data_IF_502108843039
#
_entry.id   IF_502108843039
#
_cell.length_a   1.000
_cell.length_b   1.000
_cell.length_c   1.000
_cell.angle_alpha   90.00
_cell.angle_beta   90.00
_cell.angle_gamma   90.00
#
_symmetry.space_group_name_H-M   'P 1'
#
loop_
_entity.id
_entity.type
_entity.pdbx_description
1 polymer ?
#
# COMPACT_ATOMS: atom_id res chain seq x y z
N UNK A 1 4.02 -16.75 -31.92
CA UNK A 1 2.56 -15.97 -32.15
C UNK A 1 2.92 -14.75 -32.69
N UNK A 2 2.58 -14.47 -33.75
CA UNK A 2 3.12 -13.11 -34.21
C UNK A 2 1.61 -12.17 -33.33
N UNK A 3 2.26 -10.82 -33.05
CA UNK A 3 0.64 -10.01 -32.52
C UNK A 3 0.72 -9.37 -33.57
N UNK A 4 -1.09 -9.81 -33.55
CA UNK A 4 -2.07 -9.27 -34.65
C UNK A 4 -2.36 -7.74 -34.05
N UNK A 5 -1.57 -6.37 -34.66
CA UNK A 5 -1.49 -5.67 -34.97
C UNK A 5 -3.45 -5.29 -35.31
N UNK A 6 -3.92 -5.32 -36.52
CA UNK A 6 -4.75 -4.75 -36.70
C UNK A 6 -6.16 -4.85 -35.43
N UNK A 7 -6.13 -6.27 -34.57
CA UNK A 7 -7.03 -6.43 -33.87
C UNK A 7 -6.37 -5.35 -32.55
N UNK A 8 -5.61 -5.35 -32.21
CA UNK A 8 -5.05 -4.51 -31.18
C UNK A 8 -5.70 -2.86 -31.41
N UNK A 9 -5.34 -2.53 -32.73
CA UNK A 9 -5.86 -1.11 -33.42
C UNK A 9 -7.31 -1.41 -33.41
N UNK A 10 -8.41 -2.29 -34.17
CA UNK A 10 -9.67 -2.36 -33.43
C UNK A 10 -9.94 -2.12 -32.19
N UNK A 11 -9.39 -3.29 -30.99
CA UNK A 11 -9.98 -2.90 -29.88
C UNK A 11 -9.38 -1.32 -29.39
N UNK A 12 -8.48 -0.61 -29.54
CA UNK A 12 -8.76 0.59 -28.99
C UNK A 12 -9.33 1.41 -29.77
N UNK A 13 -9.69 1.31 -30.71
CA UNK A 13 -10.47 2.37 -31.41
C UNK A 13 -11.91 1.82 -31.12
N UNK A 14 -12.40 0.75 -30.24
CA UNK A 14 -13.65 0.72 -29.31
C UNK A 14 -13.47 1.61 -28.10
N UNK A 15 -12.43 1.56 -27.56
CA UNK A 15 -12.22 2.53 -26.69
C UNK A 15 -12.02 4.24 -26.82
N UNK A 16 -13.01 5.31 -27.09
CA UNK A 16 -12.62 6.18 -27.36
C UNK A 16 -12.49 6.90 -25.93
N UNK A 17 -11.56 8.02 -26.24
CA UNK A 17 -11.31 8.56 -24.69
C UNK A 17 -13.05 9.13 -24.39
N UNK A 18 -13.78 9.37 -25.17
CA UNK A 18 -15.20 9.95 -25.28
C UNK A 18 -16.08 8.88 -24.22
N UNK A 19 -15.89 7.84 -24.56
CA UNK A 19 -16.27 6.62 -23.36
C UNK A 19 -16.43 6.27 -21.98
N UNK A 20 -14.55 7.05 -22.02
CA UNK A 20 -14.27 6.72 -20.88
C UNK A 20 -14.78 8.91 -19.88
N UNK A 21 -15.16 9.38 -20.41
CA UNK A 21 -15.50 10.58 -20.05
C UNK A 21 -16.88 10.38 -19.81
N UNK A 22 -17.32 9.59 -18.93
CA UNK A 22 -18.64 9.81 -18.21
C UNK A 22 -18.08 10.61 -17.33
N UNK A 23 -19.31 11.53 -16.94
CA UNK A 23 -19.21 13.01 -16.37
C UNK A 23 -19.37 12.47 -14.86
N UNK A 24 -18.27 12.34 -14.38
CA UNK A 24 -17.86 12.08 -13.25
C UNK A 24 -17.36 13.68 -13.02
N UNK A 25 -17.83 14.82 -12.89
CA UNK A 25 -17.56 16.01 -12.44
C UNK A 25 -16.56 15.55 -11.27
N UNK A 26 -14.95 15.49 -11.37
CA UNK A 26 -14.64 15.06 -10.05
C UNK A 26 -14.73 16.41 -9.20
N UNK A 27 -15.14 15.33 -8.21
CA UNK A 27 -16.02 16.14 -7.13
C UNK A 27 -14.96 17.38 -6.49
N UNK A 28 -15.13 18.03 -6.43
CA UNK A 28 -13.80 19.55 -5.84
C UNK A 28 -13.84 19.14 -4.63
N UNK A 29 -13.05 18.38 -4.02
CA UNK A 29 -12.46 17.96 -2.60
C UNK A 29 -11.77 18.99 -2.50
N UNK A 30 -12.57 20.44 -1.37
CA UNK A 30 -11.97 21.02 -0.46
C UNK A 30 -10.55 20.27 0.81
N UNK A 31 -9.72 20.41 0.40
CA UNK A 31 -8.12 20.11 1.11
C UNK A 31 -8.27 21.07 2.54
N UNK A 32 -9.15 21.40 2.94
CA UNK A 32 -9.03 21.92 4.38
C UNK A 32 -8.22 21.19 5.01
N UNK A 33 -6.77 21.77 5.03
CA UNK A 33 -5.54 20.83 5.99
C UNK A 33 -6.11 21.46 7.15
N UNK A 34 -6.61 22.14 7.66
CA UNK A 34 -6.69 22.76 9.07
C UNK A 34 -7.71 21.83 9.50
N UNK A 35 -8.25 20.58 9.26
CA UNK A 35 -9.19 19.71 10.08
C UNK A 35 -7.90 18.60 10.03
N UNK A 36 -7.01 18.67 9.63
CA UNK A 36 -6.14 17.03 9.40
C UNK A 36 -5.75 17.25 10.69
N UNK A 37 -5.09 16.34 11.48
CA UNK A 37 -4.19 16.10 12.54
C UNK A 37 -3.33 15.00 12.64
N UNK A 38 -2.11 14.94 13.14
CA UNK A 38 -1.12 14.15 13.37
C UNK A 38 -1.55 12.75 14.01
N UNK A 39 -0.83 11.84 13.47
CA UNK A 39 -1.36 10.43 14.12
C UNK A 39 0.26 9.70 14.01
N UNK A 40 0.48 9.15 15.02
CA UNK A 40 1.23 7.88 15.18
C UNK A 40 1.29 6.60 14.09
N UNK A 41 1.82 5.76 13.78
CA UNK A 41 1.93 4.73 13.46
C UNK A 41 1.18 3.70 14.45
N UNK A 42 2.08 4.03 15.52
CA UNK A 42 1.16 2.84 16.90
C UNK A 42 -0.23 3.28 17.18
N UNK A 43 -0.53 4.87 16.98
CA UNK A 43 -1.91 5.06 16.82
C UNK A 43 -3.26 4.26 16.08
N UNK A 44 -2.49 4.30 14.95
CA UNK A 44 -3.29 4.30 14.04
C UNK A 44 -3.27 2.23 13.18
N UNK A 45 -1.76 2.15 14.22
CA UNK A 45 -1.91 0.40 14.54
C UNK A 45 -1.51 -0.36 15.71
N UNK A 46 -2.88 -0.19 16.29
CA UNK A 46 -2.63 -0.36 18.01
C UNK A 46 -2.68 -1.56 18.48
N UNK A 47 -1.41 -1.87 19.28
CA UNK A 47 -1.17 -3.40 19.53
C UNK A 47 -0.25 -4.17 18.67
N UNK A 48 0.54 -5.23 19.82
CA UNK A 48 1.87 -5.62 19.12
C UNK A 48 1.26 -6.35 18.09
N UNK A 49 0.12 -7.14 17.51
CA UNK A 49 -0.16 -8.19 17.12
C UNK A 49 -0.40 -7.52 15.83
N UNK A 50 -0.62 -6.19 15.68
CA UNK A 50 -1.39 -5.07 14.51
C UNK A 50 0.41 -4.21 13.70
N UNK A 51 1.30 -5.16 14.32
CA UNK A 51 2.02 -3.74 13.84
C UNK A 51 3.64 -5.20 14.15
N UNK A 52 3.52 -6.04 12.73
CA UNK A 52 4.14 -7.49 12.82
C UNK A 52 5.15 -7.52 11.81
N UNK A 53 6.45 -8.23 12.12
CA UNK A 53 7.68 -8.87 10.57
C UNK A 53 7.14 -9.02 10.36
N UNK A 54 7.46 -9.36 8.89
CA UNK A 54 7.59 -10.58 7.72
C UNK A 54 8.41 -11.60 8.17
N UNK A 55 7.90 -12.77 8.21
CA UNK A 55 8.11 -14.35 8.52
C UNK A 55 9.59 -14.68 7.66
N UNK A 56 9.96 -14.21 6.34
CA UNK A 56 10.76 -14.53 5.42
C UNK A 56 12.12 -14.17 5.59
N UNK A 57 13.29 -14.96 6.48
CA UNK A 57 14.26 -14.42 6.45
C UNK A 57 15.30 -14.93 5.58
N UNK A 58 14.77 -15.73 4.83
CA UNK A 58 15.77 -16.19 3.12
C UNK A 58 14.35 -16.55 1.73
N UNK A 59 15.53 -16.37 1.01
CA UNK A 59 14.53 -16.43 -0.44
C UNK A 59 14.58 -18.18 -0.29
N UNK A 60 15.83 -18.86 0.04
CA UNK A 60 15.48 -20.21 0.17
C UNK A 60 14.62 -21.51 0.92
N UNK A 61 14.25 -20.50 1.61
CA UNK A 61 12.88 -21.12 2.53
C UNK A 61 11.68 -21.38 1.66
N UNK A 62 11.63 -20.42 1.36
CA UNK A 62 10.36 -20.23 0.03
C UNK A 62 9.73 -21.61 -0.59
N UNK A 63 8.77 -22.14 0.12
CA UNK A 63 8.69 -22.97 -1.02
C UNK A 63 8.19 -22.98 -3.02
N UNK A 64 8.50 -24.28 -3.57
CA UNK A 64 7.73 -24.24 -4.65
C UNK A 64 6.62 -23.99 -4.90
N UNK A 65 6.19 -23.38 -5.80
CA UNK A 65 4.98 -22.86 -6.25
C UNK A 65 4.88 -21.24 -7.11
N UNK A 66 3.90 -21.28 -7.70
CA UNK A 66 3.79 -19.78 -8.74
C UNK A 66 2.01 -19.23 -7.69
N UNK A 67 1.77 -19.41 -6.85
CA UNK A 67 0.21 -19.26 -6.12
C UNK A 67 0.32 -17.98 -5.59
N UNK A 68 1.30 -17.78 -4.83
CA UNK A 68 1.73 -16.28 -3.96
C UNK A 68 2.91 -15.28 -4.63
N UNK A 69 2.67 -14.15 -3.92
CA UNK A 69 4.12 -13.62 -4.20
C UNK A 69 4.98 -13.34 -2.94
N UNK A 70 5.81 -13.68 -3.05
CA UNK A 70 7.20 -13.20 -2.51
C UNK A 70 7.13 -11.82 -2.41
N UNK A 71 7.28 -10.87 -0.94
CA UNK A 71 7.64 -9.29 -1.52
C UNK A 71 8.43 -9.23 -0.44
N UNK A 72 9.68 -8.30 -1.04
CA UNK A 72 10.69 -7.94 -0.33
C UNK A 72 10.92 -6.63 -0.34
N UNK A 73 12.00 -6.30 -0.16
CA UNK A 73 12.45 -4.63 0.83
C UNK A 73 12.92 -3.98 -0.62
N UNK A 74 11.59 -3.71 -1.33
CA UNK A 74 11.86 -2.73 -2.43
C UNK A 74 10.53 -1.85 -3.00
N UNK A 75 10.66 -0.89 -3.30
CA UNK A 75 9.58 -0.18 -3.91
C UNK A 75 8.83 -0.66 -5.25
N UNK A 76 10.05 -1.25 -6.26
CA UNK A 76 9.78 -1.31 -7.62
C UNK A 76 8.50 -2.55 -7.45
N UNK A 77 7.69 -2.72 -8.81
CA UNK A 77 6.89 -3.73 -8.99
C UNK A 77 6.07 -4.17 -7.91
N UNK A 78 5.79 -3.24 -6.79
CA UNK A 78 4.84 -3.29 -5.81
C UNK A 78 5.47 -4.25 -4.45
N UNK A 79 6.92 -4.53 -4.47
CA UNK A 79 8.17 -5.30 -3.64
C UNK A 79 7.20 -6.76 -4.18
N UNK A 80 7.04 -7.00 -5.27
CA UNK A 80 6.91 -8.51 -5.73
C UNK A 80 8.51 -8.37 -6.11
N UNK A 81 9.18 -9.78 -5.72
CA UNK A 81 10.75 -10.30 -5.91
C UNK A 81 10.55 -11.71 -6.33
N UNK A 82 9.83 -12.68 -5.85
CA UNK A 82 9.33 -13.84 -6.61
C UNK A 82 7.87 -14.18 -6.75
N UNK A 83 7.74 -15.37 -7.40
CA UNK A 83 6.79 -16.35 -6.53
C UNK A 83 6.94 -17.10 -5.77
N UNK A 84 5.99 -17.95 -4.99
CA UNK A 84 5.92 -19.03 -4.49
C UNK A 84 4.93 -20.21 -4.21
N UNK A 85 5.01 -21.01 -3.70
CA UNK A 85 3.93 -22.22 -3.37
C UNK A 85 3.09 -21.45 -1.58
N UNK A 86 2.46 -22.61 -1.13
CA UNK A 86 1.73 -22.49 -0.08
C UNK A 86 2.44 -22.79 0.89
N UNK A 87 2.53 -21.47 2.23
CA UNK A 87 3.83 -22.25 3.88
C UNK A 87 2.50 -21.58 4.89
N UNK A 88 1.97 -22.61 5.48
CA UNK A 88 1.26 -21.99 6.84
C UNK A 88 1.69 -20.77 7.43
N UNK A 89 3.38 -21.50 7.52
CA UNK A 89 4.34 -20.75 8.45
C UNK A 89 4.45 -19.08 7.81
N UNK A 90 5.12 -19.61 6.96
CA UNK A 90 5.46 -18.13 6.43
C UNK A 90 3.99 -17.20 5.63
N UNK A 91 3.01 -17.73 5.31
CA UNK A 91 2.30 -16.78 4.82
C UNK A 91 1.64 -15.63 5.80
N UNK A 92 1.55 -14.38 5.26
CA UNK A 92 0.79 -13.16 5.88
C UNK A 92 -0.14 -12.70 5.48
N UNK A 93 -1.19 -13.02 6.19
CA UNK A 93 -2.31 -11.97 5.44
C UNK A 93 -2.16 -10.98 4.82
N UNK A 94 -3.51 -10.42 3.84
CA UNK A 94 -3.54 -9.55 2.98
C UNK A 94 -3.96 -8.39 3.55
N UNK A 95 -4.53 -7.58 2.91
CA UNK A 95 -5.72 -6.10 3.42
C UNK A 95 -4.49 -5.48 4.24
N UNK A 96 -3.67 -5.29 4.45
CA UNK A 96 -2.47 -4.47 5.04
C UNK A 96 -1.59 -3.46 4.32
N UNK A 97 -1.18 -2.77 5.32
CA UNK A 97 0.30 -1.81 5.13
C UNK A 97 1.10 -2.52 5.54
N UNK A 98 2.20 -2.53 3.92
CA UNK A 98 3.59 -2.97 4.47
C UNK A 98 4.94 -1.83 4.47
N UNK A 99 5.55 -1.93 5.50
CA UNK A 99 6.21 -1.20 5.68
C UNK A 99 7.91 -0.93 5.52
N UNK A 100 8.52 -0.69 4.41
CA UNK A 100 9.72 -1.09 3.94
C UNK A 100 10.65 -0.18 5.11
N UNK A 101 11.03 -1.77 5.91
CA UNK A 101 11.89 -0.99 7.26
C UNK A 101 13.81 -1.19 7.20
N UNK A 102 13.82 -2.10 6.38
CA UNK A 102 15.48 -2.05 5.87
C UNK A 102 15.25 -2.00 4.11
N UNK A 103 16.34 -2.30 3.75
CA UNK A 103 16.85 -2.38 2.10
C UNK A 103 16.91 -1.11 1.38
N UNK A 104 18.54 -1.24 0.56
CA UNK A 104 19.30 -0.02 -0.07
C UNK A 104 17.95 0.81 -0.89
N UNK A 105 17.82 1.92 -0.79
CA UNK A 105 17.23 3.05 -1.34
C UNK A 105 15.46 2.55 -1.39
N UNK A 106 15.32 1.82 -0.53
CA UNK A 106 13.44 1.23 -0.38
C UNK A 106 13.21 1.96 0.76
N UNK A 107 13.72 2.17 1.70
CA UNK A 107 13.51 2.32 3.35
C UNK A 107 12.70 3.88 3.42
N UNK A 108 11.94 3.66 4.54
CA UNK A 108 10.78 4.50 4.41
C UNK A 108 9.14 4.73 3.59
N UNK A 109 9.27 4.02 2.18
CA UNK A 109 8.44 3.40 1.67
C UNK A 109 7.55 2.33 1.83
N UNK A 110 6.53 2.95 1.64
CA UNK A 110 4.70 1.88 2.04
C UNK A 110 4.69 1.28 0.22
N UNK A 111 3.72 0.03 0.92
CA UNK A 111 2.80 -0.68 0.23
C UNK A 111 1.59 -0.84 0.82
N UNK A 112 0.73 -0.92 -0.28
CA UNK A 112 -0.95 -1.68 0.12
C UNK A 112 -0.65 -3.42 -0.32
N UNK A 113 -1.18 -4.05 0.12
CA UNK A 113 -1.20 -5.74 -0.72
C UNK A 113 -2.69 -6.11 -0.02
N UNK A 114 -3.49 -5.98 -1.28
CA UNK A 114 -4.48 -6.67 -0.52
C UNK A 114 -5.22 -7.93 -0.63
N UNK A 115 -4.24 -8.79 -0.76
CA UNK A 115 -4.40 -10.68 -0.91
C UNK A 115 -3.00 -10.73 -0.14
N UNK A 116 -3.44 -12.48 0.50
CA UNK A 116 -2.19 -13.06 1.51
C UNK A 116 -0.99 -13.16 0.27
N UNK A 117 0.05 -12.97 1.24
CA UNK A 117 1.63 -13.80 0.19
C UNK A 117 2.37 -13.41 1.84
N UNK A 118 3.86 -13.96 1.00
CA UNK A 118 4.75 -14.11 1.58
C UNK A 118 5.54 -13.01 1.91
N UNK A 119 5.77 -12.53 2.93
CA UNK A 119 6.78 -10.99 3.67
C UNK A 119 8.23 -11.11 4.22
N UNK A 120 9.22 -10.63 3.34
CA UNK A 120 10.40 -10.45 4.09
C UNK A 120 10.41 -10.53 5.28
N UNK A 121 11.39 -10.72 6.20
CA UNK A 121 11.91 -9.86 7.48
C UNK A 121 12.57 -8.39 7.91
N UNK A 122 12.65 -8.28 6.74
CA UNK A 122 12.84 -6.82 6.54
C UNK A 122 11.61 -5.63 6.36
N UNK A 123 10.28 -6.30 6.39
CA UNK A 123 8.96 -5.78 6.22
C UNK A 123 8.42 -5.61 7.77
N UNK A 124 7.84 -4.48 8.26
CA UNK A 124 6.69 -4.84 9.00
C UNK A 124 5.20 -4.60 8.20
N UNK A 125 4.00 -5.39 9.08
CA UNK A 125 3.11 -5.20 8.38
C UNK A 125 2.42 -4.75 9.32
N UNK A 126 0.95 -3.38 8.94
CA UNK A 126 0.84 -2.77 9.52
C UNK A 126 -1.12 -3.33 9.45
N UNK A 127 -1.66 -3.79 10.16
CA UNK A 127 -3.19 -4.35 10.19
C UNK A 127 -4.09 -3.23 11.02
N UNK A 128 -5.56 -2.90 10.50
CA UNK A 128 -6.21 -2.03 10.77
C UNK A 128 -7.61 -2.47 10.34
N UNK A 129 -8.65 -2.53 10.99
CA UNK A 129 -9.80 -2.87 10.68
C UNK A 129 -11.03 -1.56 9.57
N UNK A 130 -10.24 -0.73 9.48
CA UNK A 130 -10.20 0.40 8.87
C UNK A 130 -9.57 0.44 7.33
N UNK A 131 -8.25 -0.73 7.26
CA UNK A 131 -7.42 -0.70 5.90
C UNK A 131 -8.32 -1.37 4.77
N UNK A 132 -8.98 -0.67 3.74
CA UNK A 132 -9.19 -1.03 2.82
C UNK A 132 -8.41 -0.91 1.34
N UNK A 133 -8.65 -1.18 0.33
CA UNK A 133 -8.01 -0.90 -1.12
C UNK A 133 -7.86 0.79 -1.11
N UNK A 134 -9.19 1.54 -0.54
CA UNK A 134 -8.75 3.06 -0.83
C UNK A 134 -8.15 3.76 0.35
N UNK A 135 -8.51 3.03 1.25
CA UNK A 135 -7.65 3.76 2.90
C UNK A 135 -6.54 3.39 2.84
N UNK A 136 -6.16 2.38 2.23
CA UNK A 136 -4.62 1.93 2.17
C UNK A 136 -3.43 2.49 1.16
N UNK A 137 -4.47 2.49 0.10
CA UNK A 137 -3.93 3.61 -1.02
C UNK A 137 -3.22 4.92 -0.60
N UNK A 138 -4.85 5.74 0.04
CA UNK A 138 -4.22 7.30 0.62
C UNK A 138 -3.10 7.20 1.14
N UNK A 139 -3.16 6.23 2.49
CA UNK A 139 -2.34 5.78 3.47
C UNK A 139 -1.14 5.85 3.07
N UNK A 140 -0.88 5.18 1.88
CA UNK A 140 0.94 4.69 1.18
C UNK A 140 1.24 5.80 0.87
N UNK A 141 0.49 6.87 0.12
CA UNK A 141 0.29 8.43 -0.67
C UNK A 141 0.87 8.88 0.13
N UNK A 142 0.27 9.23 1.73
CA UNK A 142 1.03 10.22 2.51
C UNK A 142 2.13 9.46 3.08
N UNK A 143 2.50 8.10 3.28
CA UNK A 143 3.42 7.76 3.84
C UNK A 143 4.77 7.54 2.69
N UNK A 144 4.86 7.42 1.53
CA UNK A 144 5.63 7.97 0.59
C UNK A 144 6.03 9.26 0.49
N UNK A 145 5.39 10.26 0.91
CA UNK A 145 5.73 11.95 1.33
C UNK A 145 6.67 12.25 2.60
N UNK A 146 6.47 10.95 3.39
CA UNK A 146 7.15 11.32 4.57
C UNK A 146 8.70 10.30 4.36
N UNK A 147 8.83 10.09 3.80
CA UNK A 147 10.05 9.12 3.20
C UNK A 147 11.65 9.75 2.99
N UNK A 148 11.59 11.11 2.95
CA UNK A 148 12.43 11.77 3.29
C UNK A 148 13.33 11.92 4.55
N UNK A 149 12.43 11.68 5.34
CA UNK A 149 13.05 11.37 6.77
C UNK A 149 14.17 10.18 7.20
N UNK A 150 13.75 9.45 6.05
CA UNK A 150 14.28 7.81 6.44
C UNK A 150 15.38 8.07 5.14
N UNK A 151 16.60 7.04 5.65
CA UNK A 151 17.90 7.79 4.87
C UNK A 151 18.72 6.27 5.05
N UNK A 152 19.65 5.64 4.17
CA UNK A 152 20.56 4.72 5.07
C UNK A 152 21.37 5.34 6.60
N UNK A 153 21.34 4.34 7.74
CA UNK A 153 21.90 4.56 8.73
C UNK A 153 20.58 5.04 9.94
N UNK A 154 19.69 4.97 9.19
CA UNK A 154 18.63 5.94 10.03
C UNK A 154 16.86 4.96 9.97
N UNK A 155 17.06 3.50 11.03
CA UNK A 155 16.38 2.24 10.67
C UNK A 155 14.95 2.49 11.29
N UNK A 156 14.51 2.39 9.80
CA UNK A 156 13.11 2.93 10.04
C UNK A 156 12.01 1.99 11.20
N UNK A 157 12.71 0.58 10.97
CA UNK A 157 11.80 -0.36 11.86
C UNK A 157 11.70 0.36 13.24
N UNK A 158 12.51 0.41 14.23
CA UNK A 158 13.17 1.02 15.17
C UNK A 158 12.33 2.44 15.27
N UNK A 159 12.18 3.41 14.54
CA UNK A 159 10.94 4.63 15.02
C UNK A 159 9.82 4.87 14.38
N UNK A 160 9.25 3.79 13.34
CA UNK A 160 8.08 3.09 12.88
C UNK A 160 6.75 3.72 14.10
N UNK A 161 6.61 2.88 15.09
CA UNK A 161 5.43 3.13 16.02
C UNK A 161 5.33 4.81 16.25
N UNK A 162 7.03 5.47 16.42
CA UNK A 162 6.87 7.17 16.93
C UNK A 162 6.43 7.66 15.68
N UNK A 163 6.17 7.60 14.44
CA UNK A 163 6.38 8.22 13.31
C UNK A 163 4.67 8.42 13.35
N UNK A 164 5.07 10.37 13.18
CA UNK A 164 3.94 10.54 12.42
C UNK A 164 3.28 11.14 11.38
N UNK A 165 2.49 10.87 11.05
CA UNK A 165 1.78 11.31 9.67
C UNK A 165 0.58 12.05 10.05
N UNK A 166 0.52 12.91 8.79
CA UNK A 166 -0.70 13.91 8.85
C UNK A 166 -1.81 13.54 8.28
N UNK A 167 -3.18 12.92 8.59
CA UNK A 167 -4.25 12.88 8.63
C UNK A 167 -5.72 13.34 8.28
N UNK A 168 -6.62 13.20 7.57
CA UNK A 168 -7.38 14.13 7.70
C UNK A 168 -8.43 13.42 8.83
N UNK A 169 -9.18 13.99 9.84
CA UNK A 169 -9.44 13.82 11.36
C UNK A 169 -10.69 14.36 11.54
N UNK A 170 -11.73 13.30 12.11
CA UNK A 170 -13.40 13.60 12.65
C UNK A 170 -12.87 14.35 13.94
N UNK A 171 -11.79 14.44 14.80
CA UNK A 171 -11.41 15.16 15.91
C UNK A 171 -10.08 15.23 16.32
N UNK A 172 -9.59 14.96 17.08
CA UNK A 172 -8.36 15.13 17.83
C UNK A 172 -7.46 13.76 17.93
N UNK A 173 -8.34 12.80 17.97
CA UNK A 173 -8.18 10.99 18.42
C UNK A 173 -8.38 10.49 17.30
N UNK A 174 -9.34 11.06 16.27
CA UNK A 174 -10.23 9.82 15.50
C UNK A 174 -9.81 10.29 14.07
N UNK A 175 -8.68 9.28 13.11
CA UNK A 175 -8.35 9.72 11.54
C UNK A 175 -10.34 9.60 10.55
N UNK A 176 -10.13 10.16 9.64
CA UNK A 176 -11.63 10.26 9.13
C UNK A 176 -11.47 9.30 8.30
N UNK A 177 -11.31 7.96 8.25
CA UNK A 177 -11.23 7.05 7.31
C UNK A 177 -12.44 7.22 6.12
N UNK A 178 -13.46 7.50 6.37
CA UNK A 178 -14.34 7.66 5.62
C UNK A 178 -14.46 9.17 4.09
N UNK A 179 -13.29 9.96 4.86
CA UNK A 179 -12.48 11.14 3.94
C UNK A 179 -11.78 10.62 3.02
N UNK A 180 -10.85 9.68 3.68
CA UNK A 180 -9.69 8.84 2.63
C UNK A 180 -10.47 8.01 1.95
N UNK A 181 -11.27 7.28 2.05
CA UNK A 181 -11.97 6.06 1.30
C UNK A 181 -12.74 7.08 0.30
N UNK A 182 -13.72 7.76 0.39
CA UNK A 182 -14.32 8.74 -0.52
C UNK A 182 -13.02 9.48 -1.74
N UNK A 183 -12.38 10.15 -1.17
CA UNK A 183 -11.46 10.78 -1.87
C UNK A 183 -10.85 10.19 -2.82
N UNK A 184 -10.09 8.61 -2.87
CA UNK A 184 -9.47 7.92 -3.56
C UNK A 184 -10.86 7.29 -5.03
N UNK A 185 -11.63 6.77 -3.80
CA UNK A 185 -13.08 6.24 -5.18
C UNK A 185 -13.27 7.91 -6.14
N UNK A 186 -13.19 8.93 -5.59
CA UNK A 186 -14.09 10.15 -6.69
C UNK A 186 -12.58 10.16 -7.47
N UNK A 187 -11.36 10.12 -7.09
CA UNK A 187 -10.62 9.92 -8.13
C UNK A 187 -10.56 9.69 -10.21
N UNK A 188 -10.03 9.75 -10.63
CA UNK A 188 -10.51 9.75 -12.26
C UNK A 188 -9.98 8.19 -11.72
N UNK A 189 -10.65 7.51 -12.24
CA UNK A 189 -10.58 5.66 -12.20
C UNK A 189 -10.44 5.06 -11.02
N UNK A 190 -11.01 6.11 -9.87
CA UNK A 190 -11.34 5.48 -8.49
C UNK A 190 -11.95 4.47 -8.49
N UNK A 191 -13.22 4.42 -8.80
CA UNK A 191 -14.31 3.20 -8.99
C UNK A 191 -13.45 2.05 -9.76
N UNK A 192 -12.66 1.62 -10.52
CA UNK A 192 -11.91 0.68 -11.29
C UNK A 192 -11.09 0.05 -10.26
N UNK A 193 -10.18 0.50 -8.89
CA UNK A 193 -9.45 0.15 -8.12
C UNK A 193 -10.31 -1.00 -7.65
#
# INVERSE_FOLDING_TARGET
NKIDWNEIIRISNLFTAEDYHTSKTTPEFNLDLSTWRYFSIDSLFPGKENLIRGKVHSKEALPDGDEYYYIGAKKKNNGIEARCGFDKELISEGNCIVFICNGQGSVGYALYMDRDFMASGDLVLGYNEHINKYTGLFLVTILDKERFKYSFGRKYGKYLPNTKILLPAKDSMTPDWSFMENMIKSMPYGDLI
#
